data_IF_814889822181
#
_entry.id   IF_814889822181
#
_cell.length_a   1.000
_cell.length_b   1.000
_cell.length_c   1.000
_cell.angle_alpha   90.00
_cell.angle_beta   90.00
_cell.angle_gamma   90.00
#
_symmetry.space_group_name_H-M   'P 1'
#
loop_
_entity.id
_entity.type
_entity.pdbx_description
1 polymer ?
#
# COMPACT_ATOMS: atom_id res chain seq x y z
N UNK A 1 1.42 -22.69 -11.12
CA UNK A 1 0.22 -22.66 -11.19
C UNK A 1 0.52 -20.82 -10.84
N UNK A 2 -0.47 -20.26 -12.23
CA UNK A 2 -0.17 -19.01 -12.10
C UNK A 2 -1.31 -18.03 -11.16
N UNK A 3 -0.67 -17.31 -10.18
CA UNK A 3 -1.54 -16.75 -9.50
C UNK A 3 -3.03 -15.99 -9.81
N UNK A 4 -4.07 -15.93 -9.37
CA UNK A 4 -5.02 -15.45 -9.67
C UNK A 4 -5.21 -13.94 -9.58
N UNK A 5 -5.18 -12.96 -10.49
CA UNK A 5 -5.22 -11.29 -10.37
C UNK A 5 -5.20 -10.90 -9.21
N UNK A 6 -6.62 -11.29 -8.91
CA UNK A 6 -7.15 -10.81 -7.52
C UNK A 6 -6.69 -11.24 -6.15
N UNK A 7 -6.16 -12.31 -5.88
CA UNK A 7 -5.29 -12.31 -4.46
C UNK A 7 -4.31 -11.28 -4.69
N UNK A 8 -3.79 -10.48 -5.67
CA UNK A 8 -3.18 -9.24 -5.28
C UNK A 8 -3.66 -7.99 -5.04
N UNK A 9 -4.68 -7.92 -5.74
CA UNK A 9 -5.69 -7.19 -4.92
C UNK A 9 -6.39 -7.26 -3.60
N UNK A 10 -6.65 -8.24 -3.18
CA UNK A 10 -6.95 -8.40 -1.84
C UNK A 10 -5.80 -8.45 -0.96
N UNK A 11 -4.53 -8.90 -0.85
CA UNK A 11 -3.30 -8.40 -0.94
C UNK A 11 -3.22 -6.84 -0.97
N UNK A 12 -3.17 -5.75 -1.71
CA UNK A 12 -3.26 -4.40 -1.05
C UNK A 12 -4.25 -4.01 0.04
N UNK A 13 -5.60 -4.14 -0.77
CA UNK A 13 -6.64 -4.07 0.29
C UNK A 13 -6.80 -4.45 1.52
N UNK A 14 -5.93 -5.68 2.27
CA UNK A 14 -6.23 -6.20 3.34
C UNK A 14 -4.74 -5.73 3.89
N UNK A 15 -4.09 -4.91 3.15
CA UNK A 15 -2.82 -4.18 3.81
C UNK A 15 -2.90 -2.75 4.11
N UNK A 16 -3.85 -2.25 3.25
CA UNK A 16 -4.30 -0.74 3.20
C UNK A 16 -5.40 -0.76 4.25
N UNK A 17 -6.52 -1.49 4.74
CA UNK A 17 -7.37 -1.94 5.92
C UNK A 17 -6.11 -1.62 6.71
N UNK A 18 -5.44 -2.63 7.20
CA UNK A 18 -4.72 -2.74 8.07
C UNK A 18 -3.96 -1.80 8.70
N UNK A 19 -3.26 -0.74 7.45
CA UNK A 19 -2.69 0.09 8.02
C UNK A 19 -3.57 1.61 8.57
N UNK A 20 -5.05 1.23 8.23
CA UNK A 20 -5.96 2.28 8.66
C UNK A 20 -6.29 1.91 9.91
N UNK A 21 -6.33 0.60 10.62
CA UNK A 21 -6.84 -0.28 11.26
C UNK A 21 -5.72 0.69 12.62
N UNK A 22 -4.05 0.30 12.48
CA UNK A 22 -3.03 0.53 13.42
C UNK A 22 -3.11 1.98 13.23
N UNK A 23 -3.39 2.86 12.36
CA UNK A 23 -3.05 4.48 12.54
C UNK A 23 -4.44 5.25 13.47
N UNK A 24 -5.75 4.61 13.64
CA UNK A 24 -6.97 4.50 14.21
C UNK A 24 -6.88 5.29 15.51
N UNK A 25 -7.42 7.23 15.34
CA UNK A 25 -7.33 7.78 16.39
C UNK A 25 -5.82 8.16 16.28
N UNK A 26 -4.93 7.67 15.65
CA UNK A 26 -3.68 8.80 16.00
C UNK A 26 -3.25 10.32 15.25
N UNK A 27 -2.87 11.30 15.73
CA UNK A 27 -2.37 11.88 15.08
C UNK A 27 -1.30 11.89 14.41
N UNK A 28 -0.14 12.76 14.23
CA UNK A 28 1.12 12.82 13.32
C UNK A 28 2.30 12.28 14.36
N UNK A 29 1.70 13.26 15.42
CA UNK A 29 3.06 12.90 16.58
C UNK A 29 2.60 11.72 17.34
N UNK A 30 1.23 11.46 17.80
CA UNK A 30 1.13 10.20 18.11
C UNK A 30 1.97 8.69 17.10
N UNK A 31 1.87 8.93 15.58
CA UNK A 31 2.36 8.22 15.29
C UNK A 31 4.17 8.44 15.27
N UNK A 32 4.52 9.63 14.99
CA UNK A 32 6.21 9.55 15.32
C UNK A 32 6.27 8.89 16.89
N UNK A 33 5.91 9.07 17.75
CA UNK A 33 6.10 8.35 19.31
C UNK A 33 5.75 6.98 18.99
N UNK A 34 5.45 6.55 18.08
CA UNK A 34 5.24 5.03 17.83
C UNK A 34 6.08 4.09 16.86
N UNK A 35 7.08 3.43 17.63
CA UNK A 35 7.53 2.45 16.63
C UNK A 35 7.04 1.96 15.87
N UNK A 36 6.26 1.31 16.71
CA UNK A 36 5.12 -0.22 16.48
C UNK A 36 4.47 0.18 15.81
N UNK A 37 4.07 1.48 15.24
CA UNK A 37 2.82 1.52 14.20
C UNK A 37 3.90 2.03 12.82
N UNK A 38 4.55 2.76 13.32
CA UNK A 38 5.94 3.11 12.23
C UNK A 38 6.16 1.60 11.33
N UNK A 39 6.68 0.44 12.02
CA UNK A 39 7.37 -0.57 12.05
C UNK A 39 5.87 -1.22 11.02
N UNK A 40 5.18 -1.16 11.53
CA UNK A 40 3.67 -2.12 11.09
C UNK A 40 2.84 -0.97 9.91
N UNK A 41 3.29 0.15 9.98
CA UNK A 41 2.86 0.82 8.40
C UNK A 41 3.54 0.33 7.57
N UNK A 42 5.03 0.35 7.93
CA UNK A 42 5.75 0.37 6.83
C UNK A 42 6.11 -1.09 6.35
N UNK A 43 5.70 -2.45 6.59
CA UNK A 43 6.03 -3.61 6.52
C UNK A 43 4.40 -3.59 5.49
N UNK A 44 3.52 -2.83 5.85
CA UNK A 44 2.50 -3.14 4.86
C UNK A 44 2.02 -2.15 3.57
N UNK A 45 3.18 -0.61 3.41
CA UNK A 45 3.34 -0.63 2.27
C UNK A 45 4.35 -1.55 1.73
N UNK A 46 5.07 -2.28 2.00
CA UNK A 46 5.93 -3.24 1.24
C UNK A 46 4.96 -3.79 0.15
N UNK A 47 4.21 -4.71 1.64
CA UNK A 47 3.30 -5.92 0.94
C UNK A 47 2.20 -5.05 -0.07
N UNK A 48 2.07 -3.83 -0.04
CA UNK A 48 1.26 -3.27 -1.12
C UNK A 48 2.00 -3.38 -2.67
N UNK A 49 2.86 -2.60 -2.44
CA UNK A 49 4.03 -1.91 -3.34
C UNK A 49 4.72 -3.27 -4.58
N UNK A 50 4.93 -4.68 -3.84
CA UNK A 50 4.92 -5.66 -4.00
C UNK A 50 3.99 -6.69 -4.92
N UNK A 51 2.71 -6.72 -4.40
CA UNK A 51 1.37 -7.14 -4.38
C UNK A 51 0.63 -6.41 -5.80
N UNK A 52 1.15 -5.26 -6.44
CA UNK A 52 0.77 -4.64 -7.45
C UNK A 52 2.05 -4.33 -8.31
N UNK A 53 3.67 -4.64 -8.13
CA UNK A 53 4.71 -5.11 -8.78
C UNK A 53 4.52 -6.54 -9.67
N UNK A 54 3.78 -7.10 -8.99
CA UNK A 54 3.41 -8.48 -9.50
C UNK A 54 2.48 -8.89 -10.39
N UNK A 55 1.32 -8.08 -10.07
CA UNK A 55 0.25 -7.46 -10.64
C UNK A 55 0.27 -6.77 -11.86
N UNK A 56 1.26 -5.83 -12.07
CA UNK A 56 1.50 -5.62 -13.55
C UNK A 56 2.60 -6.75 -14.19
N UNK A 57 3.24 -7.45 -13.57
CA UNK A 57 4.21 -8.69 -14.74
C UNK A 57 2.99 -9.63 -15.14
N UNK A 58 1.85 -9.39 -14.21
CA UNK A 58 1.07 -10.68 -14.86
C UNK A 58 0.21 -10.39 -15.62
N UNK A 59 -0.60 -9.51 -15.31
CA UNK A 59 -1.96 -9.17 -16.03
C UNK A 59 -2.02 -7.43 -16.19
N UNK A 60 -0.91 -6.84 -16.93
CA UNK A 60 -0.46 -5.41 -16.85
C UNK A 60 -2.18 -4.85 -17.25
N UNK A 61 -3.35 -5.56 -18.09
CA UNK A 61 -4.56 -4.60 -18.35
C UNK A 61 -5.38 -4.24 -16.94
N UNK A 62 -5.39 -5.30 -15.75
CA UNK A 62 -5.46 -4.82 -14.86
C UNK A 62 -4.73 -3.93 -14.11
N UNK A 63 -3.39 -4.40 -13.65
CA UNK A 63 -2.56 -3.28 -13.28
C UNK A 63 -2.35 -1.79 -13.68
N UNK A 64 -2.90 -1.33 -15.02
CA UNK A 64 -2.93 -0.43 -16.14
C UNK A 64 -4.33 1.00 -15.16
N UNK A 65 -4.78 0.03 -14.82
CA UNK A 65 -6.29 0.80 -13.90
C UNK A 65 -5.97 1.06 -12.33
N UNK A 66 -4.49 0.65 -12.02
CA UNK A 66 -4.50 1.49 -10.46
C UNK A 66 -3.68 2.78 -10.83
N UNK A 67 -4.03 3.68 -9.87
CA UNK A 67 -3.76 5.29 -10.00
C UNK A 67 -2.25 5.18 -9.35
N UNK A 68 -1.31 5.83 -10.10
CA UNK A 68 -0.11 6.10 -9.83
C UNK A 68 0.60 4.88 -9.09
N UNK A 69 0.56 3.57 -10.13
CA UNK A 69 1.17 2.65 -9.67
C UNK A 69 2.70 2.36 -9.61
N UNK A 70 3.00 3.31 -10.73
CA UNK A 70 5.12 3.18 -11.10
C UNK A 70 5.00 3.98 -9.73
N UNK A 71 4.21 4.90 -8.96
CA UNK A 71 4.83 5.72 -7.78
C UNK A 71 4.64 4.57 -6.49
N UNK A 72 3.81 3.94 -6.50
CA UNK A 72 3.26 3.23 -5.38
C UNK A 72 4.17 1.99 -5.20
N UNK A 73 4.92 1.44 -6.13
CA UNK A 73 5.97 0.32 -6.49
C UNK A 73 7.51 1.31 -5.96
N UNK A 74 7.86 2.43 -6.21
CA UNK A 74 9.03 3.18 -6.51
C UNK A 74 8.96 2.99 -4.78
N UNK A 75 7.56 3.75 -4.44
CA UNK A 75 7.75 3.61 -2.40
C UNK A 75 8.06 2.57 -1.93
N UNK A 76 7.69 1.25 -2.31
CA UNK A 76 7.89 0.27 -2.17
C UNK A 76 9.59 0.01 -1.95
N UNK A 77 10.54 0.18 -3.35
CA UNK A 77 11.33 0.14 -3.45
C UNK A 77 12.75 1.15 -2.53
N UNK A 78 11.93 2.39 -1.84
CA UNK A 78 12.60 3.22 -1.17
C UNK A 78 12.35 2.55 0.20
N UNK A 79 11.23 2.01 0.46
CA UNK A 79 11.31 1.55 1.92
C UNK A 79 11.96 0.34 2.33
N UNK A 80 12.18 -0.56 1.00
CA UNK A 80 13.19 -1.48 1.14
C UNK A 80 14.54 -1.07 0.69
N UNK A 81 15.31 -0.37 0.45
CA UNK A 81 16.64 0.23 0.29
C UNK A 81 17.01 1.62 0.33
N UNK A 82 16.13 2.35 0.97
CA UNK A 82 16.00 3.72 1.17
C UNK A 82 15.81 3.84 2.51
N UNK A 83 15.30 3.02 3.83
CA UNK A 83 14.71 2.78 5.28
C UNK A 83 15.67 4.16 5.58
N UNK A 84 16.89 4.52 5.85
CA UNK A 84 17.52 5.80 6.18
C UNK A 84 16.91 7.42 5.58
N UNK A 85 16.53 6.79 4.80
CA UNK A 85 16.05 8.53 4.00
C UNK A 85 14.54 8.78 3.99
N UNK A 86 13.99 7.75 4.25
CA UNK A 86 12.49 8.47 4.46
C UNK A 86 12.06 8.30 5.81
N UNK A 87 11.51 9.71 5.50
CA UNK A 87 10.78 10.41 7.10
C UNK A 87 9.69 9.81 7.56
N UNK A 88 9.73 9.49 8.84
CA UNK A 88 8.20 9.23 9.32
C UNK A 88 6.66 9.83 9.19
N UNK A 89 7.31 11.15 8.59
CA UNK A 89 6.48 12.49 8.25
C UNK A 89 5.90 12.16 6.82
N UNK A 90 6.68 11.51 6.03
CA UNK A 90 6.28 11.24 4.31
C UNK A 90 5.47 9.88 4.35
N UNK A 91 5.50 8.65 5.06
CA UNK A 91 4.70 7.20 5.22
C UNK A 91 3.66 8.11 6.08
N UNK A 92 3.56 8.97 6.77
CA UNK A 92 1.91 9.59 7.72
C UNK A 92 1.32 10.23 6.65
N UNK A 93 2.03 11.14 6.10
CA UNK A 93 1.57 11.85 4.95
C UNK A 93 0.82 11.02 3.95
N UNK A 94 1.41 9.94 3.07
CA UNK A 94 0.86 8.92 2.12
C UNK A 94 -0.30 7.99 2.92
N UNK A 95 -0.17 7.64 3.97
CA UNK A 95 -1.00 6.91 4.67
C UNK A 95 -2.54 7.89 4.69
N UNK A 96 -2.41 9.39 5.10
CA UNK A 96 -3.52 9.86 5.05
C UNK A 96 -3.89 10.34 3.44
N UNK A 97 -2.98 10.50 2.74
CA UNK A 97 -4.02 11.49 1.18
C UNK A 97 -3.98 10.14 0.32
N UNK A 98 -2.89 9.34 0.28
CA UNK A 98 -3.14 8.12 -0.95
C UNK A 98 -3.60 7.00 -0.92
N UNK A 99 -3.27 6.40 0.46
CA UNK A 99 -3.80 5.50 0.71
C UNK A 99 -5.31 5.24 0.45
N UNK A 100 -6.53 5.48 0.84
CA UNK A 100 -7.66 5.56 0.73
C UNK A 100 -8.10 5.64 -0.65
N UNK A 101 -7.78 6.40 -1.58
CA UNK A 101 -7.71 6.51 -2.87
C UNK A 101 -7.53 5.79 -3.50
N UNK A 102 -6.25 4.53 -3.26
CA UNK A 102 -6.39 3.13 -3.70
C UNK A 102 -6.69 1.85 -3.23
N UNK A 103 -7.32 2.15 -1.81
CA UNK A 103 -8.36 1.25 -1.41
C UNK A 103 -9.23 1.24 -2.17
N UNK A 104 -9.73 2.34 -2.24
CA UNK A 104 -11.11 2.70 -3.38
C UNK A 104 -10.77 2.12 -4.63
N UNK A 105 -10.24 2.33 -5.27
CA UNK A 105 -9.78 1.81 -6.31
C UNK A 105 -9.74 0.37 -6.70
N UNK A 106 -8.60 -0.40 -5.74
CA UNK A 106 -8.47 -1.63 -5.49
C UNK A 106 -10.26 -2.16 -5.16
N UNK A 107 -11.01 -1.85 -4.17
CA UNK A 107 -12.33 -2.22 -4.03
C UNK A 107 -12.98 -2.41 -5.15
N UNK A 108 -12.99 -0.84 -5.98
CA UNK A 108 -13.62 -1.29 -6.98
C UNK A 108 -12.96 -1.89 -8.46
N UNK A 109 -12.11 -2.76 -8.42
CA UNK A 109 -11.50 -3.44 -9.36
C UNK A 109 -12.42 -5.13 -8.88
N UNK A 110 -11.83 -5.29 -7.19
CA UNK A 110 -12.85 -6.53 -6.73
C UNK A 110 -13.97 -6.68 -6.65
N UNK A 111 -14.71 -5.41 -7.33
CA UNK A 111 -16.21 -5.78 -7.02
C UNK A 111 -17.00 -6.11 -8.67
N UNK A 112 -16.15 -5.58 -9.57
CA UNK A 112 -16.12 -5.91 -10.94
C UNK A 112 -15.42 -7.40 -11.49
N UNK A 113 -14.55 -7.91 -10.78
CA UNK A 113 -13.84 -8.80 -10.85
C UNK A 113 -14.67 -10.08 -10.67
N UNK A 114 -15.76 -10.32 -9.03
CA UNK A 114 -16.16 -11.38 -8.62
C UNK A 114 -15.37 -12.28 -7.70
#
# INVERSE_FOLDING_TARGET
MQRDPRAFLWDVRDSALAIQSFTGGMDVTAYEGNAMAQAAVERKFEIIGEALNQLSKLDAAIAARIPDLPQIVAFRNQLIHGYATVSVGTVWNITRSALPALLDSVQVLLDELG
#
